data_IF_674116549433
#
_entry.id   IF_674116549433
#
_cell.length_a   1.000
_cell.length_b   1.000
_cell.length_c   1.000
_cell.angle_alpha   90.00
_cell.angle_beta   90.00
_cell.angle_gamma   90.00
#
_symmetry.space_group_name_H-M   'P 1'
#
loop_
_entity.id
_entity.type
_entity.pdbx_description
1 polymer ?
#
# COMPACT_ATOMS: atom_id res chain seq x y z
N UNK A 1 -8.06 8.35 0.80
CA UNK A 1 -7.28 7.45 0.90
C UNK A 1 -5.96 7.12 1.31
N UNK A 2 -5.41 7.00 2.57
CA UNK A 2 -4.42 6.61 3.06
C UNK A 2 -3.93 4.98 2.70
N UNK A 3 -3.16 4.89 1.51
CA UNK A 3 -2.34 3.94 1.34
C UNK A 3 -1.36 2.88 2.23
N UNK A 4 -1.37 2.17 2.97
CA UNK A 4 -0.32 1.80 3.54
C UNK A 4 0.23 0.28 3.01
N UNK A 5 1.34 -0.19 3.19
CA UNK A 5 2.38 -1.81 3.50
C UNK A 5 2.51 -2.16 4.62
N UNK A 6 1.48 -3.42 4.92
CA UNK A 6 1.39 -3.75 6.09
C UNK A 6 3.32 -4.37 6.43
N UNK A 7 3.11 -4.88 7.59
CA UNK A 7 4.18 -5.26 7.83
C UNK A 7 4.61 -6.90 7.61
N UNK A 8 3.52 -7.36 7.02
CA UNK A 8 3.44 -8.57 6.58
C UNK A 8 3.66 -8.46 4.79
N UNK A 9 3.94 -7.40 4.45
CA UNK A 9 4.15 -6.99 2.82
C UNK A 9 2.83 -6.90 2.07
N UNK A 10 1.97 -6.77 2.39
CA UNK A 10 0.66 -6.66 1.50
C UNK A 10 0.24 -5.23 1.67
N UNK A 11 -0.77 -4.68 1.04
CA UNK A 11 -0.97 -3.13 0.59
C UNK A 11 -2.52 -3.63 1.17
N UNK A 12 -3.18 -2.43 1.79
CA UNK A 12 -4.03 -1.59 2.64
C UNK A 12 -4.44 -0.48 2.29
N UNK A 13 -5.79 -0.04 2.64
CA UNK A 13 -6.02 1.39 2.70
C UNK A 13 -6.62 1.29 4.36
N UNK A 14 -6.75 2.67 4.23
CA UNK A 14 -7.47 3.44 5.51
C UNK A 14 -8.28 4.87 5.35
N UNK A 15 -8.99 5.16 6.22
CA UNK A 15 -9.34 6.35 5.94
C UNK A 15 -8.48 7.46 7.00
N UNK A 16 -8.41 7.31 7.83
CA UNK A 16 -7.67 7.97 8.44
C UNK A 16 -5.80 7.63 8.67
N UNK A 17 -5.12 8.33 9.07
CA UNK A 17 -3.72 7.67 9.76
C UNK A 17 -3.80 7.57 10.46
N UNK A 18 -2.93 6.24 10.70
CA UNK A 18 -2.81 5.23 11.80
C UNK A 18 -1.94 5.28 12.71
N UNK A 19 -1.64 5.66 13.71
CA UNK A 19 -1.28 6.11 15.02
C UNK A 19 0.22 4.75 15.17
N UNK A 20 1.23 5.09 15.44
CA UNK A 20 2.80 3.84 15.45
C UNK A 20 1.70 2.81 16.46
N UNK A 21 0.87 2.93 17.60
CA UNK A 21 0.21 2.12 18.22
C UNK A 21 -0.24 1.03 18.08
N UNK A 22 -1.01 1.57 16.72
CA UNK A 22 -1.89 0.61 15.81
C UNK A 22 -1.50 -0.32 14.88
N UNK A 23 -0.28 0.36 14.44
CA UNK A 23 0.59 -0.18 13.14
C UNK A 23 1.86 -1.25 13.47
N UNK A 24 2.03 -0.96 14.93
CA UNK A 24 3.57 -1.42 15.20
C UNK A 24 2.87 -2.94 15.66
N UNK A 25 3.86 -3.87 14.91
CA UNK A 25 3.68 -5.45 15.57
C UNK A 25 5.22 -6.19 16.30
N UNK A 26 4.46 -6.31 17.89
CA UNK A 26 5.47 -6.61 19.10
C UNK A 26 6.12 -8.11 18.39
N UNK A 27 5.38 -8.62 17.91
CA UNK A 27 5.80 -9.93 17.75
C UNK A 27 6.98 -9.84 16.66
N UNK A 28 6.60 -9.19 15.49
CA UNK A 28 7.42 -8.70 14.48
C UNK A 28 8.28 -7.72 14.57
N UNK A 29 8.44 -6.66 15.95
CA UNK A 29 9.77 -5.72 15.64
C UNK A 29 8.86 -4.57 14.37
N UNK A 30 8.08 -4.80 14.16
CA UNK A 30 8.00 -4.03 12.91
C UNK A 30 6.68 -3.43 12.84
N UNK A 31 6.52 -2.18 12.03
CA UNK A 31 5.36 -1.53 12.25
C UNK A 31 4.84 -1.39 10.72
N UNK A 32 3.75 -0.80 10.49
CA UNK A 32 2.86 -0.60 9.18
C UNK A 32 3.56 0.62 8.59
N UNK A 33 3.75 0.85 6.94
CA UNK A 33 4.51 1.90 6.52
C UNK A 33 3.29 2.74 5.67
N UNK A 34 3.02 4.18 5.99
CA UNK A 34 2.49 4.80 5.11
C UNK A 34 2.88 4.97 3.72
N UNK A 35 2.38 4.73 2.62
CA UNK A 35 3.11 5.47 1.39
C UNK A 35 2.25 6.27 0.83
N UNK A 36 1.48 7.17 0.97
CA UNK A 36 0.40 8.14 0.85
C UNK A 36 -0.66 8.22 0.59
N UNK A 37 -1.50 9.39 0.34
CA UNK A 37 -2.37 9.42 0.34
C UNK A 37 -2.94 9.55 -1.38
N UNK A 38 -4.43 8.87 -1.60
CA UNK A 38 -4.95 9.49 -2.80
C UNK A 38 -6.64 8.78 -2.39
N UNK A 39 -6.89 10.00 -3.56
CA UNK A 39 -8.65 10.17 -3.35
C UNK A 39 -9.43 9.26 -4.57
N UNK A 40 -8.26 8.86 -5.87
CA UNK A 40 -8.52 8.21 -6.68
C UNK A 40 -8.05 6.96 -7.18
N UNK A 41 -8.42 6.15 -8.05
CA UNK A 41 -8.05 4.87 -8.69
C UNK A 41 -6.23 5.45 -9.26
N UNK A 42 -6.54 6.70 -10.05
CA UNK A 42 -5.63 7.07 -10.85
C UNK A 42 -4.07 7.75 -9.87
N UNK A 43 -4.53 8.32 -8.80
CA UNK A 43 -3.44 8.82 -7.97
C UNK A 43 -2.90 7.66 -7.17
N UNK A 44 -3.75 6.81 -6.56
CA UNK A 44 -3.24 5.49 -5.87
C UNK A 44 -1.75 4.55 -6.85
N UNK A 45 -2.35 4.64 -8.18
CA UNK A 45 -1.55 4.16 -9.29
C UNK A 45 0.06 5.05 -9.03
N UNK A 46 -0.64 6.26 -9.62
CA UNK A 46 0.82 7.24 -9.37
C UNK A 46 1.71 6.78 -8.05
N UNK A 47 1.48 6.62 -6.99
CA UNK A 47 2.14 6.29 -5.57
C UNK A 47 2.88 5.00 -5.96
N UNK A 48 2.03 4.42 -6.44
CA UNK A 48 2.48 2.94 -6.47
C UNK A 48 3.41 2.21 -7.30
N UNK A 49 3.45 2.85 -8.96
CA UNK A 49 3.87 2.70 -10.32
C UNK A 49 5.17 2.50 -10.08
N UNK A 50 6.67 3.22 -9.37
CA UNK A 50 7.23 3.07 -9.40
C UNK A 50 7.90 1.84 -8.11
N UNK A 51 6.90 1.47 -7.42
CA UNK A 51 7.77 0.84 -6.62
C UNK A 51 7.02 -0.75 -7.13
N UNK A 52 5.92 -0.79 -8.27
CA UNK A 52 5.48 -1.79 -9.21
C UNK A 52 6.44 -2.61 -10.20
N UNK A 53 6.44 -4.42 -10.03
CA UNK A 53 7.02 -4.73 -10.99
C UNK A 53 6.52 -4.94 -12.24
N UNK A 54 7.05 -4.27 -13.22
CA UNK A 54 6.59 -4.39 -14.58
C UNK A 54 7.01 -5.22 -15.59
N UNK A 55 8.61 -5.11 -15.15
CA UNK A 55 9.59 -5.83 -15.89
C UNK A 55 9.96 -6.55 -15.06
N UNK A 56 9.91 -7.81 -14.25
CA UNK A 56 10.47 -8.39 -13.42
C UNK A 56 12.05 -7.93 -12.38
N UNK A 57 11.90 -6.45 -12.07
CA UNK A 57 12.90 -5.99 -11.33
C UNK A 57 12.89 -5.99 -10.29
N UNK A 58 11.62 -6.75 -9.69
CA UNK A 58 11.61 -6.84 -8.11
C UNK A 58 10.80 -5.43 -7.85
N UNK A 59 10.00 -5.15 -6.49
CA UNK A 59 8.84 -4.64 -6.28
C UNK A 59 7.38 -4.90 -6.00
N UNK A 60 6.62 -4.57 -6.22
CA UNK A 60 5.39 -4.86 -6.31
C UNK A 60 5.07 -6.12 -7.59
N UNK A 61 4.25 -7.14 -7.08
CA UNK A 61 3.79 -7.85 -8.08
C UNK A 61 2.80 -7.15 -9.21
N UNK A 62 3.01 -6.82 -10.54
CA UNK A 62 1.74 -5.91 -11.07
C UNK A 62 0.55 -6.49 -11.03
N UNK A 63 -0.17 -7.44 -11.35
CA UNK A 63 -0.73 -8.50 -11.46
C UNK A 63 -1.77 -7.73 -9.83
N UNK A 64 -0.69 -7.90 -8.33
CA UNK A 64 -1.43 -7.56 -7.26
C UNK A 64 -2.03 -6.61 -7.06
N UNK A 65 -1.42 -5.24 -7.89
CA UNK A 65 -1.23 -3.72 -7.36
C UNK A 65 -2.25 -3.77 -8.06
N UNK A 66 -2.59 -4.30 -9.82
CA UNK A 66 -3.82 -3.94 -10.39
C UNK A 66 -5.03 -4.40 -9.49
N UNK A 67 -4.91 -5.87 -9.01
CA UNK A 67 -6.11 -6.32 -7.86
C UNK A 67 -6.44 -5.35 -6.92
N UNK A 68 -5.29 -5.17 -6.54
CA UNK A 68 -5.66 -4.09 -4.91
C UNK A 68 -6.12 -3.08 -5.59
N UNK A 69 -5.67 -2.45 -6.56
CA UNK A 69 -6.68 -1.00 -7.45
C UNK A 69 -7.98 -1.10 -7.81
N UNK A 70 -8.31 -2.35 -8.06
CA UNK A 70 -9.44 -2.66 -9.12
C UNK A 70 -10.96 -2.85 -8.07
N UNK A 71 -10.38 -2.60 -6.46
CA UNK A 71 -11.25 -2.89 -5.45
C UNK A 71 -11.52 -1.10 -5.34
N UNK A 72 -10.81 0.07 -5.60
CA UNK A 72 -10.64 1.60 -5.66
C UNK A 72 -11.91 1.71 -5.82
N UNK A 73 -12.40 2.02 -4.87
CA UNK A 73 -14.11 3.13 -5.21
C UNK A 73 -14.29 4.63 -5.63
N UNK A 74 -13.08 4.75 -5.85
CA UNK A 74 -13.29 6.24 -6.49
C UNK A 74 -12.66 6.38 -8.25
#
# INVERSE_FOLDING_TARGET
>A
MYIYESHMGSLFVSNDILDYEQTYCEACGDSDYLIGYAETREEAWNLLKDDTNINDSGGWDYDYVQDFLKNWKN
#
